data_IF_048480397925
#
_entry.id   IF_048480397925
#
_cell.length_a   1.000
_cell.length_b   1.000
_cell.length_c   1.000
_cell.angle_alpha   90.00
_cell.angle_beta   90.00
_cell.angle_gamma   90.00
#
_symmetry.space_group_name_H-M   'P 1'
#
loop_
_entity.id
_entity.type
_entity.pdbx_description
1 polymer ?
#
# COMPACT_ATOMS: atom_id res chain seq x y z
N UNK A 1 7.99 -5.32 30.46
CA UNK A 1 6.69 -6.74 30.27
C UNK A 1 6.87 -6.06 28.45
N UNK A 2 8.12 -6.92 27.67
CA UNK A 2 7.92 -7.35 26.54
C UNK A 2 7.44 -6.83 25.31
N UNK A 3 7.80 -5.20 24.75
CA UNK A 3 7.68 -4.75 23.46
C UNK A 3 7.88 -5.94 22.38
N UNK A 4 7.62 -7.38 22.06
CA UNK A 4 7.68 -8.69 21.52
C UNK A 4 6.53 -8.88 21.22
N UNK A 5 4.98 -8.27 21.67
CA UNK A 5 4.02 -9.09 21.29
C UNK A 5 3.35 -8.68 20.28
N UNK A 6 3.76 -7.73 19.29
CA UNK A 6 2.78 -7.31 18.20
C UNK A 6 3.92 -7.42 16.71
N UNK A 7 4.56 -8.64 16.94
CA UNK A 7 4.77 -8.99 15.76
C UNK A 7 4.68 -10.50 15.19
N UNK A 8 3.27 -10.88 15.42
CA UNK A 8 2.63 -12.04 15.11
C UNK A 8 1.27 -11.59 14.96
N UNK A 9 1.00 -11.57 13.50
CA UNK A 9 -0.08 -11.79 12.54
C UNK A 9 -0.92 -10.92 11.92
N UNK A 10 0.24 -10.21 10.87
CA UNK A 10 -0.15 -9.38 9.69
C UNK A 10 0.55 -9.48 8.68
N UNK A 11 -0.21 -10.44 7.51
CA UNK A 11 -0.05 -11.07 6.70
C UNK A 11 -0.15 -10.02 5.89
N UNK A 12 1.05 -9.06 5.65
CA UNK A 12 0.93 -7.69 4.75
C UNK A 12 1.39 -7.99 3.46
N UNK A 13 1.08 -7.50 2.84
CA UNK A 13 1.65 -7.35 0.97
C UNK A 13 1.05 -6.58 0.25
N UNK A 14 1.99 -5.77 -1.26
CA UNK A 14 1.48 -5.15 -2.32
C UNK A 14 2.57 -4.16 -2.25
N UNK A 15 3.86 -4.49 -3.24
CA UNK A 15 5.16 -2.94 -3.99
C UNK A 15 5.02 -2.88 -5.08
N UNK A 16 4.89 -1.63 -5.18
CA UNK A 16 5.19 -1.04 -6.95
C UNK A 16 6.80 -0.20 -6.51
N UNK A 17 7.56 -0.84 -7.27
CA UNK A 17 9.18 -0.19 -7.38
C UNK A 17 9.77 -0.36 -8.89
N UNK A 18 10.05 0.82 -9.38
CA UNK A 18 11.68 1.40 -9.46
C UNK A 18 11.33 2.75 -10.53
N UNK A 19 12.75 3.64 -9.62
CA UNK A 19 12.75 4.57 -11.13
C UNK A 19 14.43 4.32 -10.89
N UNK A 20 15.48 4.53 -11.87
CA UNK A 20 16.62 5.21 -12.74
C UNK A 20 17.54 4.10 -13.51
N UNK A 21 18.24 5.07 -14.59
CA UNK A 21 17.86 5.87 -15.02
C UNK A 21 17.95 5.58 -16.61
N UNK A 22 17.47 7.01 -17.24
CA UNK A 22 16.92 7.35 -18.60
C UNK A 22 17.70 6.35 -19.92
N UNK A 23 17.18 5.37 -20.21
CA UNK A 23 17.21 5.37 -21.90
C UNK A 23 16.43 4.38 -22.10
N UNK A 24 15.63 4.50 -23.22
CA UNK A 24 14.98 4.17 -24.18
C UNK A 24 14.05 3.20 -23.69
N UNK A 25 12.68 3.28 -24.46
CA UNK A 25 11.37 1.78 -24.63
C UNK A 25 11.71 0.55 -24.06
N UNK A 26 10.90 0.41 -23.32
CA UNK A 26 9.82 -0.91 -22.50
C UNK A 26 8.86 0.19 -21.70
N UNK A 27 7.68 0.59 -21.69
CA UNK A 27 7.05 0.73 -20.23
C UNK A 27 7.04 -1.03 -19.94
N UNK A 28 7.73 -1.49 -18.69
CA UNK A 28 7.21 -2.47 -18.21
C UNK A 28 5.78 -2.17 -17.29
N UNK A 29 4.78 -3.54 -17.68
CA UNK A 29 3.52 -3.77 -17.37
C UNK A 29 3.51 -3.38 -15.59
N UNK A 30 2.80 -2.77 -14.31
CA UNK A 30 2.70 -2.91 -13.50
C UNK A 30 2.75 -4.24 -12.61
N UNK A 31 4.45 -4.79 -12.03
CA UNK A 31 4.23 -6.32 -12.02
C UNK A 31 3.58 -6.18 -9.85
N UNK A 32 2.56 -7.13 -10.01
CA UNK A 32 2.40 -7.23 -8.41
C UNK A 32 3.89 -8.37 -7.69
N UNK A 33 3.91 -8.03 -6.72
CA UNK A 33 4.65 -8.92 -6.39
C UNK A 33 4.69 -8.91 -4.69
N UNK A 34 4.42 -10.21 -4.65
CA UNK A 34 4.13 -10.63 -3.28
C UNK A 34 5.86 -11.25 -1.89
N UNK A 35 6.07 -10.48 -1.14
CA UNK A 35 6.85 -10.30 -0.27
C UNK A 35 6.60 -10.88 1.15
N UNK A 36 7.31 -11.15 2.00
CA UNK A 36 6.57 -11.04 3.22
C UNK A 36 7.51 -10.27 4.45
N UNK A 37 6.80 -10.78 5.66
CA UNK A 37 7.04 -9.23 6.68
C UNK A 37 8.47 -8.86 6.57
N UNK A 38 9.31 -9.74 6.86
CA UNK A 38 10.91 -9.27 6.87
C UNK A 38 11.32 -8.35 5.72
N UNK A 39 11.19 -8.91 4.55
CA UNK A 39 11.34 -8.57 3.08
C UNK A 39 10.25 -6.68 3.53
N UNK A 40 9.51 -6.71 3.51
CA UNK A 40 8.81 -5.49 3.68
C UNK A 40 9.27 -4.43 4.85
N UNK A 41 10.10 -5.15 5.67
CA UNK A 41 10.82 -4.18 6.74
C UNK A 41 12.20 -4.07 6.16
N UNK A 42 12.94 -4.59 5.44
CA UNK A 42 13.97 -4.40 4.78
C UNK A 42 13.67 -3.32 3.81
N UNK A 43 12.69 -3.47 3.18
CA UNK A 43 11.79 -2.73 1.88
C UNK A 43 11.72 -1.24 2.42
N UNK A 44 11.12 -0.94 3.61
CA UNK A 44 10.64 -0.11 4.53
C UNK A 44 12.08 0.67 5.26
N UNK A 45 12.83 0.29 5.86
CA UNK A 45 14.16 0.54 6.17
C UNK A 45 14.94 1.22 4.98
N UNK A 46 15.06 0.72 3.58
CA UNK A 46 15.23 1.08 2.26
C UNK A 46 14.75 2.41 1.73
N UNK A 47 13.78 3.20 2.47
CA UNK A 47 13.04 4.67 2.09
C UNK A 47 11.84 3.82 1.39
N UNK A 48 11.02 2.71 1.31
CA UNK A 48 9.82 2.89 0.58
C UNK A 48 8.74 3.17 1.43
N UNK A 49 7.64 3.27 0.86
CA UNK A 49 6.41 4.01 1.87
C UNK A 49 5.71 2.36 2.43
N UNK A 50 4.91 2.03 3.28
CA UNK A 50 4.85 1.28 3.40
C UNK A 50 2.91 2.11 3.80
N UNK A 51 1.78 1.68 3.18
CA UNK A 51 0.66 2.32 3.35
C UNK A 51 -0.25 1.42 3.56
N UNK A 52 -0.94 1.54 4.95
CA UNK A 52 -1.66 0.26 6.10
C UNK A 52 -3.23 0.59 5.38
N UNK A 53 -3.47 -0.15 4.89
CA UNK A 53 -4.83 -0.39 3.69
C UNK A 53 -6.23 -0.72 4.93
N UNK A 54 -6.01 -1.00 6.45
CA UNK A 54 -7.01 -1.18 7.32
C UNK A 54 -7.67 -0.01 7.65
N UNK A 55 -8.30 -0.04 8.49
CA UNK A 55 -9.10 0.93 9.42
C UNK A 55 -8.56 1.56 9.85
N UNK A 56 -8.80 3.06 10.32
CA UNK A 56 -8.01 4.02 11.44
C UNK A 56 -8.11 2.86 12.47
N UNK A 57 -9.40 2.35 13.23
CA UNK A 57 -9.03 1.59 14.32
C UNK A 57 -8.33 0.70 14.32
N UNK A 58 -8.15 0.14 13.64
CA UNK A 58 -7.00 -1.04 13.65
C UNK A 58 -5.81 0.04 13.37
N UNK A 59 -5.11 0.90 12.68
CA UNK A 59 -4.17 1.65 13.14
C UNK A 59 -4.05 1.63 13.86
N UNK A 60 -5.10 2.41 14.63
CA UNK A 60 -4.29 3.14 16.15
C UNK A 60 -4.43 2.37 17.59
N UNK A 61 -4.89 0.92 17.06
CA UNK A 61 -4.58 -0.12 17.97
C UNK A 61 -3.67 -0.70 17.82
N UNK A 62 -2.79 -0.30 16.60
CA UNK A 62 -0.97 -0.63 16.63
C UNK A 62 -0.28 -0.33 15.46
N UNK A 63 0.71 -0.09 15.11
CA UNK A 63 0.82 0.25 13.63
C UNK A 63 2.76 0.39 13.73
N UNK A 64 3.64 0.00 12.56
CA UNK A 64 5.07 0.32 12.69
C UNK A 64 5.24 1.71 12.95
N UNK A 65 5.85 2.29 14.06
CA UNK A 65 6.17 3.91 14.08
C UNK A 65 7.28 4.27 13.19
N UNK A 66 6.97 4.66 12.13
CA UNK A 66 7.51 5.15 11.10
C UNK A 66 7.32 6.14 10.29
N UNK A 67 8.29 7.50 9.97
CA UNK A 67 8.14 7.98 9.15
C UNK A 67 7.17 8.20 7.56
N UNK A 68 7.53 6.40 7.05
CA UNK A 68 7.17 6.57 5.97
C UNK A 68 5.90 5.04 5.86
N UNK A 69 5.03 5.54 7.41
CA UNK A 69 4.21 4.58 7.67
C UNK A 69 3.33 5.07 7.51
N UNK A 70 1.74 5.43 6.52
CA UNK A 70 0.39 6.28 6.50
C UNK A 70 -0.22 5.18 6.17
N UNK A 71 -1.92 5.31 7.12
CA UNK A 71 -2.73 4.64 6.94
C UNK A 71 -4.32 5.65 6.00
N UNK A 72 -4.62 4.68 5.22
CA UNK A 72 -5.47 4.79 4.20
C UNK A 72 -6.13 3.61 4.08
N UNK A 73 -7.61 3.73 4.63
CA UNK A 73 -8.39 2.41 4.48
C UNK A 73 -8.73 2.50 2.93
N UNK A 74 -8.28 1.17 2.70
CA UNK A 74 -9.37 0.94 1.91
C UNK A 74 -10.66 0.43 1.48
N UNK A 75 -11.15 -0.21 2.33
CA UNK A 75 -12.65 -0.47 2.88
C UNK A 75 -13.05 0.25 4.05
N UNK A 76 -14.55 1.03 4.26
CA UNK A 76 -14.78 1.28 5.17
C UNK A 76 -15.71 0.54 5.57
N UNK A 77 -16.31 0.45 6.78
CA UNK A 77 -17.72 -0.44 7.38
C UNK A 77 -18.98 0.84 7.89
N UNK A 78 -19.81 0.15 6.94
CA UNK A 78 -21.22 1.17 6.83
C UNK A 78 -22.03 0.63 7.54
N UNK A 79 -23.17 1.17 8.05
CA UNK A 79 -24.51 0.52 8.84
C UNK A 79 -24.95 -0.79 7.24
N UNK A 80 -24.59 -0.14 5.74
CA UNK A 80 -25.22 -1.37 4.86
C UNK A 80 -24.08 -1.99 4.35
N UNK A 81 -23.15 -2.24 4.83
CA UNK A 81 -21.82 -3.22 4.91
C UNK A 81 -20.58 -2.94 4.44
N UNK A 82 -19.79 -3.57 3.77
CA UNK A 82 -18.74 -2.52 3.22
C UNK A 82 -18.07 -2.15 1.78
N UNK A 83 -18.10 -1.09 1.76
CA UNK A 83 -18.03 -0.30 0.94
C UNK A 83 -16.68 0.13 0.65
N UNK A 84 -16.12 0.46 -0.82
CA UNK A 84 -14.96 0.68 -0.98
C UNK A 84 -14.73 2.32 -0.63
N UNK A 85 -13.65 3.24 -0.28
CA UNK A 85 -13.47 4.47 0.32
C UNK A 85 -13.29 5.26 -0.78
N UNK A 86 -14.20 5.90 -1.00
CA UNK A 86 -14.56 6.72 -2.56
C UNK A 86 -13.20 8.05 -2.44
N UNK A 87 -12.90 8.27 -1.74
CA UNK A 87 -11.38 9.18 -1.14
C UNK A 87 -10.28 8.37 -1.75
N UNK A 88 -10.31 6.90 -1.32
CA UNK A 88 -9.14 6.37 -1.28
C UNK A 88 -7.63 6.47 -2.58
N UNK A 89 -7.99 6.94 -3.83
CA UNK A 89 -7.29 7.87 -4.68
C UNK A 89 -6.54 8.79 -4.53
N UNK A 90 -7.45 9.59 -3.85
CA UNK A 90 -7.40 11.08 -3.38
C UNK A 90 -5.92 10.75 -2.48
N UNK A 91 -6.45 10.45 -1.58
CA UNK A 91 -5.59 10.34 -0.41
C UNK A 91 -3.75 9.80 -1.06
N UNK A 92 -4.33 8.55 -1.52
CA UNK A 92 -2.75 8.22 -1.49
C UNK A 92 -2.59 9.12 -2.44
N UNK A 93 -2.65 9.38 -3.59
CA UNK A 93 -2.26 10.78 -4.68
C UNK A 93 -1.81 11.48 -3.77
N UNK A 94 -2.42 12.24 -2.32
CA UNK A 94 -1.61 13.36 -1.83
C UNK A 94 -0.62 12.79 -0.70
N UNK A 95 -0.11 11.34 -0.53
CA UNK A 95 0.73 10.86 0.36
C UNK A 95 2.08 10.61 -0.87
N UNK A 96 1.75 10.34 -1.94
CA UNK A 96 2.41 9.45 -3.06
C UNK A 96 2.05 9.77 -4.23
N UNK A 97 3.55 9.69 -4.97
CA UNK A 97 3.45 10.23 -6.95
C UNK A 97 3.32 8.73 -7.23
N UNK A 98 3.34 8.93 -8.65
CA UNK A 98 2.81 7.69 -9.50
C UNK A 98 4.47 6.54 -9.34
N UNK A 99 5.94 7.40 -9.11
CA UNK A 99 6.50 7.12 -8.93
C UNK A 99 7.30 6.82 -7.92
N UNK A 100 6.81 6.65 -7.11
CA UNK A 100 6.95 6.17 -5.43
C UNK A 100 6.53 4.46 -5.15
N UNK A 101 6.84 4.57 -4.23
CA UNK A 101 7.73 3.03 -3.85
C UNK A 101 6.78 2.46 -2.91
N UNK A 102 6.35 1.60 -3.17
CA UNK A 102 5.21 1.41 -2.59
C UNK A 102 4.84 0.13 -1.98
N UNK A 103 4.24 -0.11 -0.62
CA UNK A 103 4.05 -1.36 0.25
C UNK A 103 3.09 -1.12 0.80
N UNK A 104 1.99 -1.55 -0.20
CA UNK A 104 0.55 -1.85 0.67
C UNK A 104 0.83 -2.97 1.90
N UNK A 105 -0.31 -2.74 3.11
CA UNK A 105 -0.26 -3.67 4.23
C UNK A 105 -2.17 -3.90 4.48
N UNK A 106 -2.15 -5.20 4.90
CA UNK A 106 -3.24 -5.09 5.82
C UNK A 106 -3.13 -6.49 6.43
N UNK A 107 -4.18 -6.63 7.48
CA UNK A 107 -4.24 -8.06 8.23
C UNK A 107 -3.81 -9.79 7.92
N UNK A 108 -4.86 -9.71 6.46
CA UNK A 108 -4.66 -11.46 5.56
C UNK A 108 -4.34 -10.75 4.03
N UNK A 109 -3.86 -9.97 3.91
CA UNK A 109 -3.21 -9.71 2.38
C UNK A 109 -4.35 -9.13 1.55
N UNK A 110 -6.05 -9.85 1.87
CA UNK A 110 -7.07 -10.00 1.00
C UNK A 110 -7.27 -8.56 0.32
N UNK A 111 -7.26 -7.49 1.72
CA UNK A 111 -7.22 -6.03 1.45
C UNK A 111 -6.55 -5.38 0.67
N UNK A 112 -5.18 -6.08 1.02
CA UNK A 112 -4.59 -5.18 0.18
C UNK A 112 -4.27 -5.13 -1.27
N UNK A 113 -4.28 -6.60 -1.99
CA UNK A 113 -4.78 -7.32 -2.79
C UNK A 113 -5.21 -6.99 -3.67
N UNK A 114 -7.08 -6.42 -3.26
CA UNK A 114 -7.49 -4.76 -3.60
C UNK A 114 -7.34 -3.80 -4.12
N UNK A 115 -6.70 -3.23 -3.37
CA UNK A 115 -6.47 -2.22 -3.03
C UNK A 115 -4.97 -1.95 -4.13
N UNK A 116 -4.04 -2.63 -4.38
CA UNK A 116 -3.47 -3.12 -5.20
C UNK A 116 -3.88 -3.30 -6.78
N UNK A 117 -4.81 -4.15 -6.81
CA UNK A 117 -5.45 -4.17 -8.02
C UNK A 117 -6.12 -2.75 -8.57
N UNK A 118 -6.79 -1.91 -8.05
CA UNK A 118 -7.57 -1.17 -7.92
C UNK A 118 -6.59 0.28 -9.00
N UNK A 119 -5.34 0.36 -7.34
CA UNK A 119 -4.49 1.49 -7.88
C UNK A 119 -3.78 1.10 -9.23
N UNK A 120 -3.26 -0.40 -9.62
CA UNK A 120 -2.56 -0.95 -10.92
C UNK A 120 -4.03 -0.57 -11.86
N UNK A 121 -5.15 -0.42 -12.25
CA UNK A 121 -5.79 -0.32 -12.59
C UNK A 121 -6.63 1.47 -13.09
N UNK A 122 -6.25 1.92 -11.69
CA UNK A 122 -6.39 3.52 -11.81
C UNK A 122 -5.42 4.28 -12.29
N UNK A 123 -4.14 3.74 -12.38
CA UNK A 123 -2.82 4.55 -13.42
C UNK A 123 -3.11 4.32 -14.77
N UNK A 124 -3.39 2.53 -15.07
CA UNK A 124 -3.07 2.80 -16.52
C UNK A 124 -4.64 3.43 -17.06
N UNK A 125 -5.54 3.84 -16.31
CA UNK A 125 -6.60 4.63 -17.07
C UNK A 125 -6.43 6.11 -17.15
N UNK A 126 -5.71 6.71 -16.37
CA UNK A 126 -5.35 7.98 -16.13
C UNK A 126 -4.16 8.40 -17.99
N UNK A 127 -3.58 7.37 -18.49
CA UNK A 127 -3.48 7.38 -19.68
C UNK A 127 -3.73 8.07 -20.54
N UNK A 128 -5.14 8.96 -20.86
CA UNK A 128 -5.71 9.19 -21.83
C UNK A 128 -6.54 10.71 -21.61
N UNK A 129 -5.82 11.69 -21.67
CA UNK A 129 -5.64 12.92 -21.45
C UNK A 129 -5.36 14.35 -22.32
N UNK A 130 -4.75 13.76 -23.84
CA UNK A 130 -4.58 14.55 -24.73
C UNK A 130 -5.18 16.05 -24.77
#
# INVERSE_FOLDING_TARGET
>A
MDSLHVLRSFLLLFIVFNHLPRTTTSMSEPKVITIDVNQAQKLLDSGYTFLDVRTVEEFKKGHVDSENVFNVPYWLYTPQGQEINPNFLKHVSSLCNQTDHLILGCKSGVRSLHATKFLVSSVSTKRFKI
#
